data_IF_063491139972
#
_entry.id   IF_063491139972
#
_cell.length_a   1.000
_cell.length_b   1.000
_cell.length_c   1.000
_cell.angle_alpha   90.00
_cell.angle_beta   90.00
_cell.angle_gamma   90.00
#
_symmetry.space_group_name_H-M   'P 1'
#
loop_
_entity.id
_entity.type
_entity.pdbx_description
1 polymer ?
#
# COMPACT_ATOMS: atom_id res chain seq x y z
N UNK A 1 -44.89 -68.31 11.98
CA UNK A 1 -43.99 -67.63 12.53
C UNK A 1 -44.38 -65.94 11.41
N UNK A 2 -44.96 -65.23 12.52
CA UNK A 2 -44.84 -63.98 11.68
C UNK A 2 -43.72 -62.89 11.77
N UNK A 3 -43.33 -62.31 10.71
CA UNK A 3 -42.19 -60.91 10.92
C UNK A 3 -43.28 -59.85 11.47
N UNK A 4 -42.05 -59.59 12.33
CA UNK A 4 -42.14 -57.81 12.84
C UNK A 4 -40.84 -57.14 12.60
N UNK A 5 -40.49 -56.64 11.52
CA UNK A 5 -39.26 -55.81 11.19
C UNK A 5 -39.26 -54.24 11.96
N UNK A 6 -38.80 -53.73 12.65
CA UNK A 6 -39.32 -52.53 13.35
C UNK A 6 -38.11 -51.87 12.48
N UNK A 7 -38.80 -50.92 11.28
CA UNK A 7 -37.57 -50.47 10.93
C UNK A 7 -37.71 -48.66 11.81
N UNK A 8 -36.57 -49.00 12.90
CA UNK A 8 -36.61 -47.10 13.19
C UNK A 8 -35.14 -46.42 12.21
N UNK A 9 -35.94 -45.51 11.72
CA UNK A 9 -35.73 -44.45 10.88
C UNK A 9 -34.37 -43.36 11.67
N UNK A 10 -33.39 -43.40 11.43
CA UNK A 10 -32.45 -42.32 11.76
C UNK A 10 -32.40 -41.24 10.91
N UNK A 11 -33.40 -40.22 11.60
CA UNK A 11 -33.05 -39.04 10.83
C UNK A 11 -31.47 -38.48 11.16
N UNK A 12 -30.94 -38.32 10.15
CA UNK A 12 -29.55 -38.18 10.55
C UNK A 12 -29.78 -36.56 10.24
N UNK A 13 -29.83 -35.84 11.60
CA UNK A 13 -29.75 -34.26 11.44
C UNK A 13 -28.13 -33.78 11.25
N UNK A 14 -28.59 -33.17 9.87
CA UNK A 14 -26.82 -32.43 9.71
C UNK A 14 -27.03 -31.47 10.15
N UNK A 15 -26.40 -32.15 11.80
CA UNK A 15 -25.47 -30.82 12.57
C UNK A 15 -24.16 -29.98 11.71
N UNK A 16 -25.06 -28.50 10.92
CA UNK A 16 -23.99 -27.96 10.15
C UNK A 16 -22.87 -27.98 11.22
N UNK A 17 -21.71 -27.44 10.39
CA UNK A 17 -20.18 -27.55 11.35
C UNK A 17 -20.17 -25.84 11.36
N UNK A 18 -20.08 -25.97 12.24
CA UNK A 18 -19.19 -24.28 12.22
C UNK A 18 -17.82 -23.98 11.91
N UNK A 19 -17.16 -25.01 10.96
CA UNK A 19 -15.95 -24.67 10.16
C UNK A 19 -15.76 -23.46 9.30
N UNK A 20 -16.96 -23.46 8.69
CA UNK A 20 -16.77 -22.51 7.77
C UNK A 20 -16.64 -20.59 8.53
N UNK A 21 -17.11 -20.26 9.77
CA UNK A 21 -16.64 -19.37 10.39
C UNK A 21 -15.33 -19.77 11.05
N UNK A 22 -15.06 -20.33 11.64
CA UNK A 22 -13.36 -21.27 12.10
C UNK A 22 -12.61 -20.80 10.77
N UNK A 23 -12.60 -21.46 10.13
CA UNK A 23 -11.86 -21.21 9.00
C UNK A 23 -11.71 -19.47 8.54
N UNK A 24 -12.17 -18.82 9.19
CA UNK A 24 -11.95 -17.46 8.64
C UNK A 24 -11.87 -16.48 9.66
N UNK A 25 -11.10 -17.33 10.76
CA UNK A 25 -10.56 -17.00 12.04
C UNK A 25 -11.76 -16.31 12.73
N UNK A 26 -12.98 -16.74 12.61
CA UNK A 26 -14.16 -15.94 12.94
C UNK A 26 -14.71 -16.80 14.46
N UNK A 27 -15.86 -16.49 15.17
CA UNK A 27 -16.10 -17.35 16.50
C UNK A 27 -17.97 -17.71 16.45
N UNK A 28 -18.32 -18.37 16.24
CA UNK A 28 -20.33 -17.73 16.03
C UNK A 28 -20.37 -18.00 17.88
N UNK A 29 -21.38 -17.06 17.34
CA UNK A 29 -21.95 -16.73 19.03
C UNK A 29 -23.11 -15.90 18.79
N UNK A 30 -23.60 -15.49 19.85
CA UNK A 30 -24.89 -14.69 19.19
C UNK A 30 -25.00 -13.51 19.28
N UNK A 31 -25.66 -13.02 18.11
CA UNK A 31 -25.56 -11.82 17.72
C UNK A 31 -25.79 -10.54 18.86
N UNK A 32 -26.57 -10.45 19.67
CA UNK A 32 -26.45 -9.42 21.14
C UNK A 32 -25.49 -9.49 21.36
N UNK A 33 -24.35 -10.49 21.36
CA UNK A 33 -22.99 -10.37 22.42
C UNK A 33 -21.60 -9.11 21.44
N UNK A 34 -21.40 -9.00 22.24
CA UNK A 34 -20.19 -7.84 21.97
C UNK A 34 -19.43 -8.29 20.71
N UNK A 35 -19.12 -7.82 19.65
CA UNK A 35 -18.23 -8.58 18.81
C UNK A 35 -16.69 -7.38 18.13
N UNK A 36 -15.53 -7.39 18.36
CA UNK A 36 -14.55 -6.39 18.47
C UNK A 36 -14.73 -6.33 16.54
N UNK A 37 -14.71 -6.84 15.98
CA UNK A 37 -15.15 -6.92 14.06
C UNK A 37 -16.56 -6.42 13.44
N UNK A 38 -16.94 -7.61 13.39
CA UNK A 38 -18.62 -7.65 13.09
C UNK A 38 -19.01 -8.93 12.64
N UNK A 39 -20.54 -8.84 12.72
CA UNK A 39 -21.48 -10.28 12.22
C UNK A 39 -21.54 -10.66 11.01
N UNK A 40 -21.07 -11.90 10.33
CA UNK A 40 -21.25 -12.55 9.09
C UNK A 40 -22.58 -13.65 9.54
N UNK A 41 -23.61 -13.49 8.90
CA UNK A 41 -24.21 -13.72 8.64
C UNK A 41 -24.38 -15.71 7.55
N UNK A 42 -24.69 -17.01 7.91
CA UNK A 42 -25.00 -17.79 7.07
C UNK A 42 -23.77 -18.68 6.80
N UNK A 43 -22.56 -18.38 8.44
CA UNK A 43 -21.18 -19.32 8.47
C UNK A 43 -21.27 -20.05 9.79
N UNK A 44 -22.65 -20.09 10.49
CA UNK A 44 -22.20 -20.61 11.70
C UNK A 44 -23.38 -21.59 11.65
N UNK A 45 -23.57 -22.58 12.06
CA UNK A 45 -24.77 -23.86 12.18
C UNK A 45 -26.02 -23.00 14.00
N UNK A 46 -27.47 -23.46 13.72
CA UNK A 46 -27.82 -23.39 14.84
C UNK A 46 -29.02 -21.87 14.35
N UNK A 47 -29.90 -21.14 14.90
CA UNK A 47 -30.58 -20.30 15.10
C UNK A 47 -30.63 -19.20 14.44
N UNK A 48 -31.31 -18.34 13.66
CA UNK A 48 -30.73 -16.91 13.25
C UNK A 48 -30.20 -16.06 13.70
N UNK A 49 -29.83 -15.86 14.84
CA UNK A 49 -29.41 -15.35 16.10
C UNK A 49 -27.71 -15.62 16.10
N UNK A 50 -27.50 -16.73 15.58
CA UNK A 50 -26.32 -17.19 15.75
C UNK A 50 -25.27 -16.13 14.78
N UNK A 51 -24.42 -16.19 14.56
CA UNK A 51 -23.72 -15.05 13.93
C UNK A 51 -21.95 -15.20 14.11
N UNK A 52 -21.36 -15.28 12.75
CA UNK A 52 -19.87 -15.03 13.10
C UNK A 52 -19.29 -14.01 13.93
N UNK A 53 -19.07 -13.78 14.37
CA UNK A 53 -18.34 -12.99 14.99
C UNK A 53 -16.53 -12.64 14.49
N UNK A 54 -16.29 -11.97 13.82
CA UNK A 54 -14.89 -11.88 13.77
C UNK A 54 -14.10 -10.84 14.53
N UNK A 55 -12.94 -11.29 14.96
CA UNK A 55 -12.06 -10.68 15.62
C UNK A 55 -11.17 -9.74 14.81
N UNK A 56 -11.74 -9.72 13.42
CA UNK A 56 -11.24 -8.19 12.80
C UNK A 56 -12.47 -8.09 12.35
N UNK A 57 -12.64 -6.59 12.30
CA UNK A 57 -13.13 -6.33 10.83
C UNK A 57 -11.66 -6.78 9.90
N UNK A 58 -11.97 -7.35 8.76
CA UNK A 58 -10.85 -7.13 7.68
C UNK A 58 -11.86 -5.63 7.23
N UNK A 59 -11.18 -4.79 8.16
CA UNK A 59 -10.55 -3.39 6.97
C UNK A 59 -9.33 -4.20 6.43
N UNK A 60 -9.67 -4.38 5.33
CA UNK A 60 -9.37 -5.35 4.67
C UNK A 60 -7.78 -5.67 4.75
N UNK A 61 -7.01 -6.87 4.84
CA UNK A 61 -6.13 -7.51 3.66
C UNK A 61 -6.85 -6.99 2.65
N UNK A 62 -7.27 -5.95 1.88
CA UNK A 62 -8.29 -5.72 0.50
C UNK A 62 -7.36 -6.75 0.02
N UNK A 63 -7.88 -8.06 -0.75
CA UNK A 63 -6.57 -8.99 -1.25
C UNK A 63 -7.32 -8.63 -2.76
N UNK A 64 -7.46 -7.32 -3.11
CA UNK A 64 -7.46 -6.40 -4.40
C UNK A 64 -6.75 -5.34 -4.23
N UNK A 65 -6.52 -4.77 -2.81
CA UNK A 65 -5.37 -3.79 -3.35
C UNK A 65 -4.12 -4.07 -3.15
N UNK A 66 -3.20 -3.57 -3.74
CA UNK A 66 -1.62 -3.71 -3.84
C UNK A 66 -1.22 -4.88 -3.56
N UNK A 67 -1.47 -5.92 -3.73
CA UNK A 67 -1.13 -6.63 -2.39
C UNK A 67 0.12 -7.48 -1.92
N UNK A 68 1.01 -6.81 -2.96
CA UNK A 68 2.73 -7.14 -3.32
C UNK A 68 3.44 -5.83 -2.73
N UNK A 69 2.65 -5.15 -2.00
CA UNK A 69 3.75 -4.22 -1.65
C UNK A 69 3.29 -3.57 -0.50
N UNK A 70 3.75 -3.30 0.70
CA UNK A 70 3.00 -3.01 1.93
C UNK A 70 2.96 -1.65 1.88
N UNK A 71 2.35 -0.93 1.79
CA UNK A 71 2.32 0.47 1.85
C UNK A 71 1.26 1.02 3.42
N UNK A 72 2.28 1.57 4.01
CA UNK A 72 1.51 2.43 5.04
C UNK A 72 1.13 3.81 5.20
N UNK A 73 0.05 4.33 5.41
CA UNK A 73 -0.51 5.02 5.13
C UNK A 73 -0.02 6.31 6.38
N UNK A 74 -0.49 7.55 5.82
CA UNK A 74 -0.24 8.70 6.63
C UNK A 74 -0.53 8.44 8.10
N UNK A 75 -1.37 8.20 8.19
CA UNK A 75 -2.08 8.08 9.74
C UNK A 75 -0.90 7.00 10.88
N UNK A 76 -1.10 5.93 9.86
CA UNK A 76 0.30 4.92 10.21
C UNK A 76 1.71 4.95 10.96
N UNK A 77 2.36 6.23 9.77
CA UNK A 77 3.51 6.48 10.08
C UNK A 77 3.42 7.58 10.60
N UNK A 78 2.51 8.33 11.01
CA UNK A 78 2.47 9.65 12.38
C UNK A 78 2.79 10.84 11.38
N UNK A 79 2.42 10.76 9.89
CA UNK A 79 2.05 12.15 9.18
C UNK A 79 1.33 13.12 9.58
N UNK A 80 1.73 14.35 9.92
CA UNK A 80 0.62 16.00 10.25
C UNK A 80 0.02 16.15 8.73
N UNK A 81 -1.01 16.66 9.03
CA UNK A 81 -2.31 16.97 7.78
C UNK A 81 -1.14 17.94 7.36
N UNK A 82 -1.63 17.53 5.75
CA UNK A 82 -0.98 19.00 4.61
C UNK A 82 -2.01 20.16 5.20
N UNK A 83 -0.82 21.38 4.79
CA UNK A 83 -1.63 22.87 4.90
C UNK A 83 -2.61 23.13 3.40
N UNK A 84 -2.81 22.59 2.89
CA UNK A 84 -3.19 22.44 1.43
C UNK A 84 -3.25 20.97 0.44
N UNK A 85 -4.25 20.92 -0.45
CA UNK A 85 -4.09 20.01 -1.38
C UNK A 85 -4.81 19.93 -2.68
N UNK A 86 -4.16 19.48 -4.01
CA UNK A 86 -4.64 19.58 -5.43
C UNK A 86 -4.96 18.47 -5.47
N UNK A 87 -5.86 18.08 -5.94
CA UNK A 87 -6.73 16.83 -6.94
C UNK A 87 -5.67 16.46 -7.68
N UNK A 88 -5.76 15.67 -8.33
CA UNK A 88 -4.21 14.98 -9.32
C UNK A 88 -5.36 14.14 -10.04
N UNK A 89 -5.02 14.28 -11.24
CA UNK A 89 -5.87 13.79 -12.48
C UNK A 89 -5.03 12.60 -13.17
N UNK A 90 -5.98 11.22 -12.71
CA UNK A 90 -5.77 10.09 -13.28
C UNK A 90 -6.09 9.44 -14.28
N UNK A 91 -5.51 8.64 -15.22
CA UNK A 91 -4.12 8.29 -14.84
C UNK A 91 -3.18 8.66 -15.49
N UNK A 92 -2.05 8.93 -14.35
CA UNK A 92 -1.12 9.81 -15.04
C UNK A 92 0.18 8.69 -15.70
N UNK A 93 0.54 9.42 -16.40
CA UNK A 93 1.41 8.50 -17.57
C UNK A 93 3.15 8.84 -17.30
N UNK A 94 3.42 9.42 -16.19
CA UNK A 94 5.02 9.58 -15.84
C UNK A 94 5.12 9.17 -14.47
N UNK A 95 6.02 8.65 -13.99
CA UNK A 95 6.73 8.26 -12.66
C UNK A 95 7.81 8.62 -12.88
N UNK A 96 8.36 8.87 -11.77
CA UNK A 96 9.87 9.79 -11.18
C UNK A 96 10.29 8.30 -10.24
N UNK A 97 11.67 8.59 -10.26
CA UNK A 97 12.31 7.86 -9.17
C UNK A 97 13.04 9.01 -8.42
N UNK A 98 12.86 8.85 -7.40
CA UNK A 98 14.11 9.79 -6.87
C UNK A 98 14.75 9.19 -5.08
N UNK A 99 15.63 10.27 -4.66
CA UNK A 99 16.14 9.51 -3.57
C UNK A 99 15.88 10.88 -2.30
N UNK A 100 16.37 10.71 -1.11
CA UNK A 100 15.89 12.48 -0.56
C UNK A 100 17.29 12.69 0.00
N UNK A 101 18.32 11.80 -0.30
CA UNK A 101 19.71 12.63 0.01
C UNK A 101 19.96 13.16 1.74
N UNK A 102 19.00 11.68 2.03
CA UNK A 102 19.23 11.74 3.52
C UNK A 102 19.92 10.40 4.41
N UNK A 103 19.70 10.22 5.67
CA UNK A 103 19.63 9.03 6.35
C UNK A 103 19.75 8.02 5.53
N UNK A 104 20.23 6.77 5.81
CA UNK A 104 19.11 5.11 5.54
C UNK A 104 18.17 4.89 6.59
N UNK A 105 17.09 3.86 6.20
CA UNK A 105 16.38 3.61 6.91
C UNK A 105 16.09 2.12 7.06
N UNK A 106 15.81 1.37 8.11
CA UNK A 106 15.79 -0.22 7.71
C UNK A 106 14.76 -1.10 8.56
N UNK A 107 13.76 -0.38 8.94
CA UNK A 107 12.69 -0.66 9.84
C UNK A 107 11.40 -0.18 9.90
N UNK A 108 10.18 -0.25 10.45
CA UNK A 108 8.90 0.59 10.52
C UNK A 108 9.86 1.84 11.33
N UNK A 109 10.14 1.87 12.23
CA UNK A 109 10.58 2.94 13.42
C UNK A 109 11.57 3.96 12.99
N UNK A 110 12.54 3.49 12.00
CA UNK A 110 13.79 4.37 11.58
C UNK A 110 13.15 4.90 10.24
N UNK A 111 12.20 4.56 9.61
CA UNK A 111 11.61 4.82 8.31
C UNK A 111 10.65 5.56 8.63
N UNK A 112 9.79 5.30 9.16
CA UNK A 112 8.12 6.61 10.47
C UNK A 112 9.18 7.77 10.19
N UNK A 113 9.88 7.81 11.23
CA UNK A 113 11.06 8.91 11.69
C UNK A 113 11.38 10.01 10.78
N UNK A 114 12.50 8.81 9.64
CA UNK A 114 12.88 9.62 8.45
C UNK A 114 11.57 10.38 7.85
N UNK A 115 10.58 9.64 7.45
CA UNK A 115 9.50 10.01 6.78
C UNK A 115 8.98 10.93 7.33
N UNK A 116 8.64 11.35 8.92
CA UNK A 116 8.55 12.46 9.43
C UNK A 116 9.69 13.79 9.68
N UNK A 117 10.31 13.43 9.50
CA UNK A 117 11.61 14.33 8.75
C UNK A 117 12.18 15.25 7.78
N UNK A 118 11.87 14.57 7.05
CA UNK A 118 11.54 14.69 5.41
C UNK A 118 10.00 15.62 5.44
N UNK A 119 8.77 15.23 5.97
CA UNK A 119 7.65 16.13 5.98
C UNK A 119 7.97 17.32 6.93
N UNK A 120 8.56 17.20 8.17
CA UNK A 120 8.93 18.58 8.93
C UNK A 120 9.86 19.34 7.75
N UNK A 121 11.29 19.15 7.64
CA UNK A 121 11.65 19.95 6.52
C UNK A 121 11.22 20.33 5.30
N UNK A 122 10.41 19.90 4.55
CA UNK A 122 9.35 20.42 3.19
C UNK A 122 8.36 21.71 3.98
N UNK A 123 7.98 21.61 5.03
CA UNK A 123 6.83 22.28 5.40
C UNK A 123 7.33 23.23 5.89
N UNK A 124 8.26 23.40 7.05
CA UNK A 124 8.44 24.02 8.23
C UNK A 124 9.71 24.80 7.01
N UNK A 125 10.74 24.27 7.16
CA UNK A 125 12.19 24.68 6.00
C UNK A 125 11.47 25.58 4.98
N UNK A 126 11.26 24.40 3.89
CA UNK A 126 10.74 24.90 2.18
C UNK A 126 9.38 26.04 2.34
N UNK A 127 8.14 25.47 3.56
CA UNK A 127 7.36 25.85 3.18
C UNK A 127 6.47 25.73 2.30
N UNK A 128 6.45 24.22 1.85
CA UNK A 128 5.91 23.63 1.12
C UNK A 128 4.16 22.99 1.69
N UNK A 129 2.78 22.54 1.40
CA UNK A 129 1.89 22.17 1.78
C UNK A 129 2.46 21.07 2.52
N UNK A 130 3.13 19.94 1.99
CA UNK A 130 2.92 18.60 2.42
C UNK A 130 4.72 18.35 2.28
N UNK A 131 4.65 17.02 2.54
CA UNK A 131 5.68 16.43 2.16
C UNK A 131 5.78 15.83 0.22
N UNK A 132 6.69 16.61 -0.25
CA UNK A 132 6.74 16.68 -1.99
C UNK A 132 6.55 15.36 -2.71
N UNK A 133 6.81 14.53 -2.24
CA UNK A 133 6.64 13.20 -2.98
C UNK A 133 5.54 12.44 -2.69
N UNK A 134 4.78 11.70 -3.78
CA UNK A 134 3.48 11.11 -3.62
C UNK A 134 3.86 9.92 -2.94
N UNK A 135 5.13 9.03 -3.02
CA UNK A 135 5.19 8.04 -1.96
C UNK A 135 6.79 8.37 -1.10
N UNK A 136 7.33 7.78 -0.23
CA UNK A 136 8.33 7.46 0.42
C UNK A 136 8.58 5.56 0.06
N UNK A 137 9.77 4.99 0.19
CA UNK A 137 10.44 3.95 0.36
C UNK A 137 11.45 3.58 1.39
N UNK A 138 11.71 2.86 2.22
CA UNK A 138 12.31 2.48 3.00
C UNK A 138 13.33 1.06 2.48
N UNK A 139 14.70 0.80 2.86
CA UNK A 139 15.34 -0.45 2.87
C UNK A 139 14.53 -1.29 3.72
N UNK A 140 13.40 -0.97 4.74
CA UNK A 140 12.44 -2.14 4.92
C UNK A 140 11.49 -2.67 4.16
N UNK A 141 11.78 -2.36 3.22
CA UNK A 141 11.14 -2.95 1.88
C UNK A 141 10.03 -2.33 1.91
N UNK A 142 9.35 -1.05 2.62
CA UNK A 142 7.77 -0.65 2.50
C UNK A 142 7.80 0.53 2.30
N UNK A 143 6.07 0.99 1.73
CA UNK A 143 5.74 2.07 0.85
C UNK A 143 5.36 3.43 2.04
N UNK A 144 5.73 4.02 2.26
CA UNK A 144 5.14 5.15 2.83
C UNK A 144 4.50 6.32 2.33
N UNK A 145 2.97 6.71 2.44
CA UNK A 145 2.32 7.30 1.55
C UNK A 145 2.31 8.53 2.04
N UNK A 146 3.29 9.11 0.72
CA UNK A 146 3.56 10.88 1.47
C UNK A 146 2.25 11.46 0.61
N UNK A 147 1.96 12.64 -0.51
CA UNK A 147 0.82 13.18 -1.02
C UNK A 147 -0.11 11.86 -1.51
N UNK A 148 0.54 10.33 -1.72
CA UNK A 148 -0.70 9.24 -2.27
C UNK A 148 -1.09 9.39 -3.77
N UNK A 149 -1.97 9.26 -3.99
CA UNK A 149 -2.27 8.49 -5.23
C UNK A 149 -3.42 9.94 -6.13
N UNK A 150 -4.07 10.32 -5.09
CA UNK A 150 -4.87 11.47 -5.10
C UNK A 150 -4.70 12.86 -5.09
N UNK A 151 -3.57 13.37 -4.69
CA UNK A 151 -3.37 14.43 -4.83
C UNK A 151 -1.61 14.96 -5.30
N UNK A 152 -1.15 16.11 -5.85
CA UNK A 152 -0.65 16.82 -7.01
C UNK A 152 0.89 16.57 -5.80
N UNK A 153 1.79 16.12 -6.38
CA UNK A 153 3.51 16.21 -5.83
C UNK A 153 4.20 17.93 -5.91
N UNK A 154 5.27 17.42 -4.92
CA UNK A 154 6.03 18.87 -5.75
C UNK A 154 7.43 18.42 -5.88
N UNK A 155 7.79 17.16 -6.46
CA UNK A 155 8.85 16.60 -6.46
C UNK A 155 9.45 16.77 -7.37
N UNK A 156 8.83 16.87 -8.70
CA UNK A 156 9.84 17.50 -9.75
C UNK A 156 9.00 18.58 -10.92
N UNK A 157 9.60 19.45 -10.52
CA UNK A 157 9.10 20.80 -11.04
C UNK A 157 8.88 20.63 -12.74
N UNK A 158 7.46 21.09 -13.16
CA UNK A 158 7.14 21.06 -14.41
C UNK A 158 6.17 19.81 -14.65
N UNK A 159 6.25 18.80 -13.94
CA UNK A 159 5.82 17.64 -14.21
C UNK A 159 5.08 17.19 -12.79
N UNK A 160 4.90 17.93 -11.49
CA UNK A 160 3.84 17.14 -10.48
C UNK A 160 2.30 17.21 -10.68
N UNK A 161 1.88 17.54 -11.63
CA UNK A 161 0.30 16.96 -12.29
C UNK A 161 0.54 16.14 -13.21
N UNK A 162 1.71 16.22 -13.94
CA UNK A 162 1.22 14.34 -15.00
C UNK A 162 1.96 13.38 -14.72
N UNK A 163 2.46 13.33 -13.42
CA UNK A 163 3.39 11.69 -12.64
C UNK A 163 3.29 11.75 -11.32
N UNK A 164 3.66 10.63 -11.00
CA UNK A 164 3.53 10.12 -9.35
C UNK A 164 5.17 10.08 -9.08
N UNK A 165 5.85 10.06 -8.11
CA UNK A 165 7.53 9.87 -7.45
C UNK A 165 7.01 8.58 -6.09
N UNK A 166 8.40 8.06 -6.54
CA UNK A 166 8.21 7.43 -5.24
C UNK A 166 10.26 8.08 -4.57
N UNK A 167 10.25 8.32 -3.58
CA UNK A 167 11.64 8.62 -3.36
C UNK A 167 12.13 7.55 -2.15
N UNK A 168 13.26 7.18 -2.58
CA UNK A 168 14.37 6.03 -1.65
C UNK A 168 14.83 6.86 -0.40
N UNK A 169 14.67 6.25 0.80
CA UNK A 169 14.95 7.15 1.87
C UNK A 169 16.77 6.50 2.48
N UNK A 170 17.51 8.02 1.65
CA UNK A 170 18.94 7.46 1.47
C UNK A 170 19.73 8.53 0.86
N UNK A 171 20.74 8.24 0.57
CA UNK A 171 21.82 8.72 -0.70
C UNK A 171 22.23 7.69 -1.24
N UNK A 172 21.77 7.56 -2.92
CA UNK A 172 22.47 6.45 -3.38
C UNK A 172 22.96 6.92 -4.12
N UNK A 173 24.17 7.57 -4.32
CA UNK A 173 25.29 8.04 -5.15
C UNK A 173 26.23 6.71 -5.13
N UNK A 174 26.56 6.24 -4.38
CA UNK A 174 27.65 5.28 -4.80
C UNK A 174 27.24 3.49 -4.68
N UNK A 175 26.34 3.37 -3.93
CA UNK A 175 25.65 2.02 -3.70
C UNK A 175 23.84 2.22 -4.22
N UNK A 176 23.56 0.77 -4.76
CA UNK A 176 22.18 0.91 -5.15
C UNK A 176 21.46 0.50 -3.42
N UNK A 177 19.67 0.80 -3.50
CA UNK A 177 19.24 0.25 -3.05
C UNK A 177 19.37 -1.03 -2.65
N UNK A 178 18.63 -2.00 -1.23
CA UNK A 178 18.80 -3.13 -1.22
C UNK A 178 17.11 -3.68 -2.16
N UNK A 179 16.98 -4.82 -2.60
CA UNK A 179 16.50 -5.21 -3.62
C UNK A 179 14.95 -5.20 -2.90
N UNK A 180 14.54 -5.17 -1.54
CA UNK A 180 13.43 -4.90 -0.90
C UNK A 180 13.01 -3.79 -1.34
N UNK A 181 13.46 -2.73 -1.00
CA UNK A 181 13.35 -1.15 -1.89
C UNK A 181 12.81 -1.07 -3.44
N UNK A 182 13.58 -1.59 -4.26
CA UNK A 182 13.79 -1.73 -5.75
C UNK A 182 12.54 -2.49 -5.69
N UNK A 183 12.20 -3.55 -5.31
CA UNK A 183 10.75 -4.43 -5.23
C UNK A 183 9.65 -3.61 -5.08
N UNK A 184 9.89 -3.07 -3.92
CA UNK A 184 8.84 -2.00 -3.43
C UNK A 184 8.02 -0.72 -4.72
N UNK A 185 9.17 -0.44 -5.08
CA UNK A 185 8.83 0.66 -6.12
C UNK A 185 7.89 -0.18 -7.06
N UNK A 186 8.68 -1.44 -7.45
CA UNK A 186 8.49 -2.11 -8.71
C UNK A 186 6.73 -2.66 -8.85
N UNK A 187 6.09 -3.05 -7.63
CA UNK A 187 4.97 -3.58 -6.65
C UNK A 187 4.19 -2.48 -6.61
N UNK A 188 4.72 -1.17 -5.92
CA UNK A 188 4.36 0.09 -6.48
C UNK A 188 3.15 0.51 -7.77
N UNK A 189 3.83 0.86 -8.61
CA UNK A 189 3.92 1.15 -10.21
C UNK A 189 3.26 0.23 -10.39
N UNK A 190 2.96 -1.33 -9.93
CA UNK A 190 2.45 -2.09 -10.72
C UNK A 190 1.02 -2.03 -10.19
N UNK A 191 0.48 -1.93 -8.78
CA UNK A 191 -0.46 -1.57 -8.07
C UNK A 191 -1.27 -0.15 -8.96
N UNK A 192 -0.05 0.67 -8.94
CA UNK A 192 -0.95 2.24 -9.55
C UNK A 192 -1.53 1.72 -10.97
N UNK A 193 -1.13 0.97 -11.61
CA UNK A 193 -1.19 0.37 -12.97
C UNK A 193 -2.63 -0.30 -12.68
N UNK A 194 -2.90 -0.79 -12.09
CA UNK A 194 -4.28 -2.34 -11.65
C UNK A 194 -5.22 -1.45 -11.40
N UNK A 195 -4.95 -0.43 -10.73
CA UNK A 195 -6.10 0.75 -9.96
C UNK A 195 -5.99 2.13 -10.68
N UNK A 196 -5.78 2.15 -12.06
CA UNK A 196 -6.08 2.80 -13.29
C UNK A 196 -5.49 4.45 -12.93
N UNK A 197 -4.29 4.23 -11.49
CA UNK A 197 -3.30 5.84 -11.19
C UNK A 197 -2.28 5.79 -12.31
N UNK A 198 -1.90 5.00 -13.06
CA UNK A 198 -0.89 4.98 -14.10
C UNK A 198 -1.31 4.22 -15.15
N UNK A 199 -0.97 5.09 -16.42
CA UNK A 199 -1.13 4.22 -17.40
C UNK A 199 -0.41 2.88 -17.69
N UNK A 200 -0.81 1.85 -18.33
CA UNK A 200 -0.17 0.64 -18.47
C UNK A 200 1.48 1.28 -19.06
N UNK A 201 0.93 2.12 -20.80
CA UNK A 201 2.03 2.82 -21.31
C UNK A 201 2.70 3.50 -20.82
N UNK A 202 3.07 3.99 -19.10
CA UNK A 202 3.61 4.95 -18.80
C UNK A 202 5.13 5.23 -18.97
N UNK A 203 5.59 5.97 -18.53
CA UNK A 203 7.23 6.25 -19.01
C UNK A 203 7.87 6.59 -16.87
N UNK A 204 8.85 6.18 -17.52
CA UNK A 204 9.99 5.70 -15.91
C UNK A 204 11.11 7.09 -16.20
N UNK A 205 11.24 7.81 -15.21
CA UNK A 205 12.78 8.23 -15.09
C UNK A 205 13.21 8.54 -13.85
N UNK A 206 14.34 8.91 -13.92
CA UNK A 206 15.01 10.08 -12.81
C UNK A 206 14.82 11.04 -12.93
N UNK A 207 15.19 11.68 -11.52
CA UNK A 207 14.51 13.27 -11.56
C UNK A 207 15.55 14.34 -12.12
N UNK A 208 16.99 13.51 -12.23
CA UNK A 208 17.78 14.13 -13.04
C UNK A 208 17.44 14.11 -14.63
N UNK A 209 17.03 13.22 -15.02
CA UNK A 209 15.91 13.14 -16.56
C UNK A 209 15.44 14.39 -17.27
N UNK A 210 15.06 15.26 -16.10
CA UNK A 210 14.41 16.27 -16.35
C UNK A 210 14.57 17.57 -16.19
N UNK A 211 15.65 17.45 -14.85
CA UNK A 211 15.83 18.81 -14.15
C UNK A 211 17.65 18.56 -13.61
N UNK A 212 18.18 19.78 -13.49
CA UNK A 212 19.32 19.94 -13.12
C UNK A 212 20.09 19.58 -11.54
N UNK A 213 20.01 18.00 -11.32
CA UNK A 213 19.70 17.61 -10.05
C UNK A 213 20.50 16.23 -10.20
N UNK A 214 21.57 15.69 -8.84
CA UNK A 214 21.85 14.63 -9.54
C UNK A 214 21.10 13.23 -8.57
N UNK A 215 19.86 13.75 -8.04
CA UNK A 215 18.40 12.91 -7.69
C UNK A 215 18.37 11.93 -8.99
N UNK A 216 18.69 10.86 -8.83
CA UNK A 216 18.19 9.93 -7.86
C UNK A 216 19.53 8.81 -7.27
N UNK A 217 20.94 9.96 -7.80
CA UNK A 217 22.35 9.70 -7.40
C UNK A 217 22.34 8.66 -8.29
N UNK A 218 23.82 8.09 -8.56
CA UNK A 218 24.45 7.59 -9.76
C UNK A 218 23.91 5.86 -10.09
N UNK A 219 24.29 4.89 -8.82
CA UNK A 219 24.05 4.13 -8.69
C UNK A 219 22.34 3.29 -8.63
N UNK A 220 21.66 4.35 -7.92
CA UNK A 220 19.97 4.16 -8.33
C UNK A 220 19.80 4.50 -9.43
N UNK A 221 20.23 5.38 -9.72
CA UNK A 221 19.79 5.85 -11.47
C UNK A 221 20.10 5.05 -12.32
N UNK A 222 21.52 3.89 -12.39
CA UNK A 222 22.17 3.03 -13.14
C UNK A 222 20.88 1.82 -12.97
N UNK A 223 20.25 1.44 -11.98
CA UNK A 223 19.48 0.04 -11.82
C UNK A 223 18.38 1.11 -12.29
N UNK A 224 17.77 1.76 -12.13
CA UNK A 224 16.40 2.46 -12.41
C UNK A 224 16.23 2.25 -14.98
N UNK A 225 17.63 2.52 -15.13
CA UNK A 225 18.04 2.73 -16.18
C UNK A 225 17.73 1.09 -17.38
N UNK A 226 17.77 -0.04 -15.82
CA UNK A 226 17.33 -1.37 -16.96
C UNK A 226 16.04 -1.72 -16.57
N UNK A 227 15.17 -1.26 -16.45
CA UNK A 227 13.56 -1.22 -15.79
C UNK A 227 12.82 -1.40 -16.68
N UNK A 228 11.64 -2.25 -16.78
CA UNK A 228 10.64 -1.64 -17.90
C UNK A 228 10.04 -0.39 -18.16
N UNK A 229 9.31 0.26 -19.01
CA UNK A 229 9.16 1.61 -19.29
C UNK A 229 10.28 2.69 -19.15
N UNK A 230 11.84 2.28 -18.41
CA UNK A 230 12.40 3.64 -18.87
C UNK A 230 12.78 4.27 -20.25
N UNK A 231 12.66 5.75 -20.12
CA UNK A 231 12.73 6.38 -21.30
C UNK A 231 13.79 7.21 -21.66
N UNK A 232 14.52 7.16 -22.55
CA UNK A 232 15.34 7.90 -22.95
C UNK A 232 15.86 9.42 -23.68
N UNK A 233 13.85 9.54 -23.76
CA UNK A 233 13.70 10.84 -24.26
C UNK A 233 12.74 11.70 -23.29
N UNK A 234 13.37 13.21 -22.82
CA UNK A 234 12.20 13.73 -22.16
C UNK A 234 11.00 14.07 -22.84
N UNK A 235 10.38 14.09 -21.14
CA UNK A 235 8.35 14.23 -21.80
C UNK A 235 7.99 15.61 -21.55
#
# INVERSE_FOLDING_TARGET
MIALLCFASLVVSTLGSDAPCHNTGGTCQDDHLHCSGGYVSGLCSGGTHRRCCTSHSSTGTDSGMCSNVKIYSRATWGARHPKSVTTMHTPASLFFVHHTEGNFCHDFTSCAAQARGIQNYHMDSRGWSDVGYSFLVGEDGAVYEGRGWHHVGAHTQGYNSRGFAASVMGSFMHRKPNDAALNAIKNLIQCGINHGYITSTYHLYGHRDVGSTDCPGDALYHEIRTWPHYSFVKP
#
